data_IF_880419446862
#
_entry.id   IF_880419446862
#
_cell.length_a   1.000
_cell.length_b   1.000
_cell.length_c   1.000
_cell.angle_alpha   90.00
_cell.angle_beta   90.00
_cell.angle_gamma   90.00
#
_symmetry.space_group_name_H-M   'P 1'
#
loop_
_entity.id
_entity.type
_entity.pdbx_description
1 polymer ?
#
# COMPACT_ATOMS: atom_id res chain seq x y z
N UNK A 1 -67.45 -43.35 18.60
CA UNK A 1 -66.85 -41.64 18.74
C UNK A 1 -65.72 -41.92 18.60
N UNK A 2 -64.99 -41.48 17.40
CA UNK A 2 -63.91 -41.23 17.43
C UNK A 2 -63.15 -40.48 17.56
N UNK A 3 -61.93 -40.39 18.70
CA UNK A 3 -61.49 -38.74 18.60
C UNK A 3 -59.96 -39.08 17.82
N UNK A 4 -60.13 -38.03 16.58
CA UNK A 4 -59.11 -37.97 16.22
C UNK A 4 -57.92 -36.85 16.56
N UNK A 5 -56.53 -37.38 16.92
CA UNK A 5 -56.11 -36.12 17.59
C UNK A 5 -55.17 -35.69 16.36
N UNK A 6 -55.36 -34.58 16.30
CA UNK A 6 -54.58 -33.70 15.54
C UNK A 6 -53.03 -33.46 16.30
N UNK A 7 -52.22 -33.55 15.36
CA UNK A 7 -50.37 -33.54 16.06
C UNK A 7 -50.39 -32.34 15.03
N UNK A 8 -50.08 -30.97 15.28
CA UNK A 8 -50.02 -29.87 15.01
C UNK A 8 -48.46 -29.90 15.14
N UNK A 9 -47.64 -30.10 14.10
CA UNK A 9 -46.43 -30.24 13.61
C UNK A 9 -45.48 -28.33 13.32
N UNK A 10 -44.56 -28.28 14.54
CA UNK A 10 -44.45 -26.63 14.69
C UNK A 10 -43.25 -26.80 13.84
N UNK A 11 -43.03 -26.23 12.61
CA UNK A 11 -41.66 -26.30 12.11
C UNK A 11 -41.09 -24.74 12.52
N UNK A 12 -40.11 -24.93 13.57
CA UNK A 12 -39.23 -23.58 13.83
C UNK A 12 -38.39 -24.08 12.47
N UNK A 13 -38.88 -22.67 11.62
CA UNK A 13 -37.68 -22.31 11.28
C UNK A 13 -36.28 -21.25 11.98
N UNK A 14 -35.23 -22.17 12.18
CA UNK A 14 -34.42 -21.11 12.14
C UNK A 14 -33.89 -20.53 10.94
N UNK A 15 -33.89 -18.95 10.99
CA UNK A 15 -33.06 -18.47 9.88
C UNK A 15 -31.81 -18.61 10.77
N UNK A 16 -31.05 -19.32 10.09
CA UNK A 16 -29.65 -19.14 10.13
C UNK A 16 -29.38 -17.58 9.16
N UNK A 17 -29.17 -16.56 9.87
CA UNK A 17 -28.54 -15.09 9.47
C UNK A 17 -26.99 -15.91 9.41
N UNK A 18 -26.83 -16.18 8.55
CA UNK A 18 -25.42 -16.26 7.80
C UNK A 18 -24.61 -14.69 7.97
N UNK A 19 -24.17 -14.41 8.74
CA UNK A 19 -23.55 -13.46 9.68
C UNK A 19 -21.93 -13.54 8.63
N UNK A 20 -22.17 -13.39 7.35
CA UNK A 20 -21.41 -13.20 6.34
C UNK A 20 -20.34 -12.10 6.63
N UNK A 21 -19.34 -12.08 7.54
CA UNK A 21 -18.78 -10.85 7.73
C UNK A 21 -17.91 -10.93 6.83
N UNK A 22 -18.11 -9.31 6.31
CA UNK A 22 -17.62 -8.77 5.68
C UNK A 22 -16.30 -8.40 5.10
N UNK A 23 -14.91 -8.92 4.21
CA UNK A 23 -13.63 -8.52 4.55
C UNK A 23 -13.13 -7.54 4.69
N UNK A 24 -13.84 -6.12 5.01
CA UNK A 24 -13.69 -5.13 5.92
C UNK A 24 -14.51 -4.69 6.71
N UNK A 25 -14.90 -5.94 7.73
CA UNK A 25 -15.24 -5.67 9.08
C UNK A 25 -14.18 -5.18 9.50
N UNK A 26 -14.54 -4.32 10.60
CA UNK A 26 -13.64 -3.51 11.76
C UNK A 26 -12.60 -2.86 10.70
N UNK A 27 -12.93 -2.45 9.53
CA UNK A 27 -10.96 -2.51 8.85
C UNK A 27 -10.04 -1.22 9.34
N UNK A 28 -10.73 -0.10 9.95
CA UNK A 28 -9.26 0.60 10.46
C UNK A 28 -9.24 -0.27 11.45
N UNK A 29 -9.58 -0.92 12.53
CA UNK A 29 -8.94 -1.08 13.95
C UNK A 29 -7.87 -2.31 13.13
N UNK A 30 -8.25 -3.07 12.34
CA UNK A 30 -7.24 -4.05 11.76
C UNK A 30 -6.22 -3.41 11.12
N UNK A 31 -6.26 -2.69 10.20
CA UNK A 31 -5.14 -1.85 9.39
C UNK A 31 -4.24 -1.06 10.39
N UNK A 32 -4.68 -0.46 11.95
CA UNK A 32 -3.90 -0.15 12.63
C UNK A 32 -3.16 -0.84 12.87
N UNK A 33 -3.57 -2.12 13.61
CA UNK A 33 -3.18 -2.91 14.40
C UNK A 33 -1.77 -4.22 13.29
N UNK A 34 -2.13 -3.73 11.79
CA UNK A 34 -1.19 -4.29 11.02
C UNK A 34 -0.46 -3.81 10.63
N UNK A 35 -0.18 -2.58 11.09
CA UNK A 35 0.70 -1.31 10.87
C UNK A 35 1.55 -1.04 12.00
N UNK A 36 0.79 -1.28 13.10
CA UNK A 36 1.62 -1.06 14.21
C UNK A 36 2.86 -2.63 14.30
N UNK A 37 2.65 -4.20 13.69
CA UNK A 37 3.69 -4.83 13.85
C UNK A 37 4.72 -4.43 12.76
N UNK A 38 5.06 -3.63 12.28
CA UNK A 38 5.55 -3.04 11.19
C UNK A 38 7.13 -2.84 11.92
N UNK A 39 7.16 -2.01 13.13
CA UNK A 39 7.57 -1.41 14.19
C UNK A 39 8.50 -2.65 14.62
N UNK A 40 8.23 -3.71 14.97
CA UNK A 40 8.72 -5.47 15.69
C UNK A 40 9.42 -6.04 13.99
N UNK A 41 8.67 -5.53 12.96
CA UNK A 41 9.84 -6.42 11.46
C UNK A 41 10.98 -5.87 11.63
N UNK A 42 11.03 -4.35 11.57
CA UNK A 42 12.03 -3.07 11.39
C UNK A 42 12.96 -3.22 13.01
N UNK A 43 12.82 -3.74 14.17
CA UNK A 43 13.37 -4.18 15.64
C UNK A 43 13.94 -5.46 15.10
N UNK A 44 13.58 -6.59 14.18
CA UNK A 44 14.43 -7.90 14.16
C UNK A 44 14.91 -8.21 12.92
N UNK A 45 14.70 -7.45 12.37
CA UNK A 45 15.31 -7.24 10.97
C UNK A 45 15.74 -5.49 10.40
N UNK A 46 16.72 -5.38 11.29
CA UNK A 46 17.26 -3.92 10.76
C UNK A 46 18.20 -4.16 9.88
N UNK A 47 18.39 -4.91 8.97
CA UNK A 47 19.38 -5.12 7.58
C UNK A 47 18.00 -5.14 6.18
N UNK A 48 17.23 -5.26 6.83
CA UNK A 48 16.26 -5.63 5.80
C UNK A 48 14.94 -4.73 5.73
N UNK A 49 14.86 -3.84 6.90
CA UNK A 49 14.18 -3.08 7.08
C UNK A 49 14.70 -1.53 7.34
N UNK A 50 13.23 -0.44 6.96
CA UNK A 50 13.67 1.02 7.03
C UNK A 50 13.00 1.75 7.50
N UNK A 51 12.43 2.71 7.89
CA UNK A 51 11.65 3.52 7.94
C UNK A 51 11.72 5.12 7.75
N UNK A 52 11.51 5.77 7.02
CA UNK A 52 11.15 7.30 6.39
C UNK A 52 10.50 8.48 7.03
N UNK A 53 10.73 9.26 8.01
CA UNK A 53 9.41 9.89 8.50
C UNK A 53 9.13 10.85 6.99
N UNK A 54 7.52 11.28 6.87
CA UNK A 54 7.42 11.84 5.88
C UNK A 54 7.86 13.26 5.10
N UNK A 55 8.62 13.29 4.36
CA UNK A 55 9.06 14.47 3.66
C UNK A 55 8.03 16.06 4.52
N UNK A 56 6.52 15.78 4.07
CA UNK A 56 5.88 16.90 4.71
C UNK A 56 6.05 17.04 6.00
N UNK A 57 6.76 16.24 6.84
CA UNK A 57 6.17 16.79 8.22
C UNK A 57 7.79 17.20 9.06
N UNK A 58 7.41 18.47 10.05
CA UNK A 58 8.63 18.33 10.94
C UNK A 58 9.74 17.73 10.89
N UNK A 59 10.96 17.68 10.10
CA UNK A 59 11.89 16.84 11.01
C UNK A 59 12.70 16.64 11.92
N UNK A 60 12.49 18.15 12.62
CA UNK A 60 13.17 18.35 13.49
C UNK A 60 13.22 17.25 14.63
N UNK A 61 11.62 17.13 14.89
CA UNK A 61 10.91 16.29 16.35
C UNK A 61 10.96 14.52 15.62
N UNK A 62 11.07 13.52 16.76
CA UNK A 62 10.54 12.34 16.46
C UNK A 62 9.04 12.56 16.41
N UNK A 63 9.03 11.81 15.41
CA UNK A 63 7.13 11.42 15.23
C UNK A 63 6.66 10.16 15.47
N UNK A 64 5.20 10.00 15.47
CA UNK A 64 4.05 8.56 15.82
C UNK A 64 5.18 7.58 14.71
N UNK A 65 4.61 7.07 14.83
CA UNK A 65 4.56 5.51 14.13
C UNK A 65 4.01 5.59 12.72
N UNK A 66 2.72 6.63 12.52
CA UNK A 66 2.00 6.77 11.92
C UNK A 66 2.45 7.80 10.88
N UNK A 67 3.66 8.74 11.53
CA UNK A 67 4.45 9.78 10.67
C UNK A 67 5.52 9.50 9.91
N UNK A 68 5.40 7.81 9.45
CA UNK A 68 6.50 7.12 8.72
C UNK A 68 6.18 5.92 7.64
N UNK A 69 6.73 6.68 6.94
CA UNK A 69 6.70 5.22 5.66
C UNK A 69 7.77 3.76 6.18
N UNK A 70 6.95 2.44 6.42
CA UNK A 70 7.95 1.91 6.61
C UNK A 70 8.28 0.81 5.04
N UNK A 71 9.48 0.27 5.12
CA UNK A 71 9.90 -0.06 3.87
C UNK A 71 10.92 -1.21 4.15
N UNK A 72 10.27 -2.65 3.43
CA UNK A 72 11.16 -4.14 3.08
C UNK A 72 12.20 -3.49 2.10
N UNK A 73 12.94 -3.33 2.14
CA UNK A 73 13.79 -3.70 1.50
C UNK A 73 14.10 -5.17 0.40
N UNK A 74 14.15 -5.19 -0.48
CA UNK A 74 13.86 -6.46 -1.57
C UNK A 74 14.96 -6.49 -2.47
N UNK A 75 15.57 -5.46 -2.85
CA UNK A 75 16.52 -5.25 -3.37
C UNK A 75 17.39 -4.46 -3.55
N UNK A 76 18.50 -4.11 -3.56
CA UNK A 76 19.05 -2.68 -4.36
C UNK A 76 19.47 -2.41 -5.29
N UNK A 77 19.38 -1.24 -6.07
CA UNK A 77 20.18 -0.86 -7.30
C UNK A 77 21.90 -1.54 -7.13
N UNK A 78 22.30 -1.40 -8.33
CA UNK A 78 23.35 -1.87 -8.46
C UNK A 78 24.21 -0.83 -9.72
N UNK A 79 25.01 0.06 -8.79
CA UNK A 79 25.77 1.04 -9.35
C UNK A 79 26.78 1.88 -8.67
N UNK A 80 27.38 2.48 -9.32
CA UNK A 80 28.51 3.56 -8.59
C UNK A 80 27.78 4.95 -8.01
N UNK A 81 26.59 5.34 -8.70
CA UNK A 81 25.85 5.97 -8.34
C UNK A 81 24.49 6.19 -7.73
N UNK A 82 24.92 6.20 -6.47
CA UNK A 82 23.50 6.43 -5.37
C UNK A 82 23.05 7.42 -5.01
N UNK A 83 22.39 8.06 -6.35
CA UNK A 83 21.96 9.25 -5.93
C UNK A 83 20.42 9.08 -5.67
N UNK A 84 19.73 9.38 -5.25
CA UNK A 84 18.06 9.85 -5.14
C UNK A 84 17.49 10.71 -5.67
N UNK A 85 16.27 11.13 -6.36
CA UNK A 85 15.33 11.93 -6.65
C UNK A 85 15.36 13.01 -5.62
N UNK A 86 15.21 14.17 -6.32
CA UNK A 86 14.56 15.51 -5.77
C UNK A 86 12.96 15.16 -5.84
N UNK A 87 12.80 16.06 -5.27
CA UNK A 87 10.95 16.47 -4.76
C UNK A 87 10.57 17.13 -6.65
N UNK A 88 11.79 17.55 -7.25
CA UNK A 88 11.27 18.29 -8.39
C UNK A 88 11.21 17.64 -9.62
N UNK A 89 12.00 16.05 -9.21
CA UNK A 89 12.54 15.68 -10.53
C UNK A 89 10.79 14.39 -10.94
N UNK A 90 11.18 14.18 -12.26
CA UNK A 90 10.29 12.86 -12.84
C UNK A 90 11.01 11.79 -12.85
N UNK A 91 10.09 10.20 -12.15
CA UNK A 91 10.56 9.21 -11.97
C UNK A 91 9.79 8.43 -13.13
N UNK A 92 10.63 7.21 -13.18
CA UNK A 92 10.11 6.14 -13.62
C UNK A 92 10.18 5.00 -12.65
N UNK A 93 8.81 4.72 -12.32
CA UNK A 93 8.50 3.07 -11.46
C UNK A 93 7.94 2.26 -12.37
N UNK A 94 8.02 0.83 -11.96
CA UNK A 94 7.03 -0.34 -11.90
C UNK A 94 6.80 -0.62 -10.40
N UNK A 95 5.45 -0.41 -10.36
CA UNK A 95 4.61 -0.92 -8.99
C UNK A 95 3.94 -1.67 -9.31
N UNK A 96 2.77 -2.23 -7.88
CA UNK A 96 2.22 -2.86 -7.65
C UNK A 96 1.06 -2.46 -6.24
N UNK A 97 0.30 -1.83 -6.12
CA UNK A 97 -0.50 -1.46 -4.77
C UNK A 97 -1.09 -2.61 -4.46
N UNK A 98 -1.76 -2.91 -3.13
CA UNK A 98 -2.37 -3.93 -2.71
C UNK A 98 -2.78 -3.31 -0.98
N UNK A 99 -4.25 -3.33 -0.89
CA UNK A 99 -4.83 -3.43 0.70
C UNK A 99 -4.09 -4.44 1.41
N UNK A 100 -4.53 -5.04 2.82
CA UNK A 100 -3.94 -5.39 3.77
C UNK A 100 -4.18 -6.86 3.35
N UNK A 101 -3.99 -8.09 4.06
CA UNK A 101 -4.66 -9.19 3.17
C UNK A 101 -5.82 -9.45 4.15
N UNK A 102 -7.09 -10.11 3.69
CA UNK A 102 -8.28 -10.40 3.88
C UNK A 102 -8.65 -11.89 3.77
N UNK A 103 -9.94 -12.39 3.98
CA UNK A 103 -10.51 -13.50 3.79
C UNK A 103 -10.35 -14.10 2.18
N UNK A 104 -10.96 -13.59 1.40
CA UNK A 104 -11.17 -13.61 -0.28
C UNK A 104 -10.14 -13.16 -0.30
N UNK A 105 -9.48 -12.19 0.13
CA UNK A 105 -7.73 -12.06 -0.94
C UNK A 105 -6.62 -12.29 0.28
N UNK A 106 -6.01 -13.27 0.64
CA UNK A 106 -4.83 -13.69 1.59
C UNK A 106 -3.80 -12.83 1.04
N UNK A 107 -3.51 -11.81 -0.70
CA UNK A 107 -2.20 -11.59 -0.45
C UNK A 107 -2.42 -10.16 -0.51
N UNK A 108 -3.77 -9.80 -0.32
CA UNK A 108 -4.40 -8.32 -0.47
C UNK A 108 -5.00 -8.16 -1.55
N UNK A 109 -6.29 -7.69 -1.30
CA UNK A 109 -6.79 -6.84 -3.25
C UNK A 109 -6.12 -6.00 -3.57
N UNK A 110 -5.35 -6.20 -4.89
CA UNK A 110 -4.59 -4.91 -5.74
C UNK A 110 -5.88 -4.17 -6.44
N UNK A 111 -5.15 -3.05 -6.03
CA UNK A 111 -6.11 -1.80 -6.59
C UNK A 111 -5.87 -0.85 -7.44
N UNK A 112 -4.28 -1.27 -7.80
CA UNK A 112 -3.58 -0.46 -8.70
C UNK A 112 -2.21 -0.67 -9.39
N UNK A 113 -1.86 -0.88 -10.42
CA UNK A 113 -0.30 -0.74 -10.52
C UNK A 113 -0.23 -1.25 -11.71
N UNK A 114 1.59 -1.06 -12.62
CA UNK A 114 2.15 -1.41 -13.58
C UNK A 114 1.99 -2.78 -14.35
N UNK A 115 1.80 -3.56 -12.86
CA UNK A 115 1.43 -5.06 -13.87
C UNK A 115 0.61 -5.53 -12.58
N UNK A 116 -0.15 -6.77 -13.35
CA UNK A 116 -1.32 -7.16 -13.13
C UNK A 116 -0.81 -9.07 -13.03
N UNK A 117 -0.79 -9.60 -12.24
CA UNK A 117 -0.41 -10.73 -11.08
C UNK A 117 0.96 -10.89 -10.70
N UNK A 118 1.65 -12.00 -11.16
CA UNK A 118 2.93 -12.03 -10.46
C UNK A 118 3.89 -10.63 -10.36
N UNK A 119 4.53 -10.08 -9.71
CA UNK A 119 5.65 -8.48 -9.64
C UNK A 119 6.51 -8.93 -10.53
N UNK A 120 6.74 -8.82 -11.06
CA UNK A 120 8.56 -8.99 -11.64
C UNK A 120 8.81 -7.41 -12.11
N UNK A 121 9.34 -7.45 -11.24
CA UNK A 121 10.64 -5.41 -11.89
C UNK A 121 11.52 -5.81 -12.89
N UNK A 122 11.58 -6.92 -13.84
CA UNK A 122 12.33 -7.20 -14.89
C UNK A 122 11.10 -6.79 -16.25
N UNK A 123 10.36 -7.31 -16.01
CA UNK A 123 9.86 -7.54 -17.45
C UNK A 123 8.20 -6.45 -17.52
N UNK A 124 7.86 -6.16 -16.10
CA UNK A 124 6.51 -5.65 -16.03
C UNK A 124 6.57 -3.88 -16.49
N UNK A 125 5.67 -3.21 -17.11
CA UNK A 125 5.56 -2.14 -17.33
C UNK A 125 5.76 -1.08 -16.39
N UNK A 126 5.99 0.49 -17.23
CA UNK A 126 6.44 1.22 -16.24
C UNK A 126 5.87 1.97 -16.54
N UNK A 127 5.58 3.45 -15.31
CA UNK A 127 4.54 4.55 -15.29
C UNK A 127 5.90 5.66 -15.14
N UNK A 128 5.74 6.65 -16.00
CA UNK A 128 6.07 8.24 -15.13
C UNK A 128 5.05 8.90 -14.80
N UNK A 129 6.13 9.82 -13.41
CA UNK A 129 5.11 10.53 -12.59
C UNK A 129 6.50 11.56 -12.37
N UNK A 130 5.73 12.73 -12.00
CA UNK A 130 6.00 13.84 -11.36
C UNK A 130 6.09 13.88 -9.93
N UNK A 131 7.34 14.52 -9.36
CA UNK A 131 6.86 14.40 -8.05
C UNK A 131 6.40 15.28 -7.10
N UNK A 132 6.53 16.69 -7.93
CA UNK A 132 6.00 18.10 -7.47
C UNK A 132 4.72 17.84 -8.16
N UNK A 133 3.86 16.77 -8.70
CA UNK A 133 2.98 17.29 -9.47
C UNK A 133 1.37 18.03 -8.57
N UNK A 134 0.23 18.65 -9.25
CA UNK A 134 -0.26 19.50 -9.21
C UNK A 134 -1.56 18.83 -9.14
N UNK A 135 -2.94 18.86 -8.66
CA UNK A 135 -4.13 18.81 -8.93
C UNK A 135 -4.31 17.39 -8.84
N UNK A 136 -4.83 16.91 -10.29
CA UNK A 136 -5.28 15.26 -9.88
C UNK A 136 -4.12 13.95 -10.37
N UNK A 137 -2.98 14.79 -10.21
CA UNK A 137 -1.68 14.19 -10.41
C UNK A 137 -1.03 13.81 -9.41
N UNK A 138 -1.21 14.74 -8.14
CA UNK A 138 -0.52 14.84 -6.76
C UNK A 138 -0.61 13.60 -6.10
N UNK A 139 1.19 12.49 -5.82
CA UNK A 139 0.93 11.56 -5.38
C UNK A 139 1.00 11.94 -3.97
N UNK A 140 0.64 10.65 -2.94
CA UNK A 140 0.16 10.93 -1.79
C UNK A 140 1.56 10.83 -0.98
N UNK A 141 1.68 11.52 0.34
CA UNK A 141 2.75 11.97 0.52
C UNK A 141 3.59 10.85 0.98
N UNK A 142 3.08 9.46 1.21
CA UNK A 142 4.24 8.36 1.75
C UNK A 142 4.57 7.78 0.68
N UNK A 143 3.94 7.65 -0.33
CA UNK A 143 4.92 7.83 -2.18
C UNK A 143 6.12 8.26 -2.18
N UNK A 144 5.98 9.77 -2.18
CA UNK A 144 7.11 10.93 -2.58
C UNK A 144 7.82 10.33 -1.42
N UNK A 145 7.60 10.51 -0.55
CA UNK A 145 8.53 10.02 1.16
C UNK A 145 9.77 8.84 0.67
N UNK A 146 8.84 7.79 0.19
CA UNK A 146 9.79 6.42 -0.44
C UNK A 146 10.66 6.83 -1.12
N UNK A 147 10.30 7.59 -2.60
CA UNK A 147 10.83 8.00 -3.31
C UNK A 147 11.83 8.59 -3.54
N UNK A 148 11.99 9.57 -2.69
CA UNK A 148 13.05 10.36 -2.11
C UNK A 148 14.31 9.99 -1.33
N UNK A 149 14.08 8.58 -0.53
CA UNK A 149 15.01 7.71 -0.61
C UNK A 149 15.61 6.14 -1.13
N UNK A 150 14.85 5.85 -2.63
CA UNK A 150 15.17 5.26 -3.00
C UNK A 150 16.43 5.66 -4.40
N UNK A 151 17.26 4.84 -4.74
CA UNK A 151 18.40 4.57 -5.61
C UNK A 151 17.90 4.22 -7.14
N UNK A 152 18.37 4.66 -7.84
CA UNK A 152 17.88 3.31 -9.38
C UNK A 152 18.05 2.27 -9.41
N UNK A 153 17.23 0.93 -9.86
CA UNK A 153 16.93 -0.13 -9.53
C UNK A 153 16.74 -1.21 -8.12
N UNK A 154 16.51 0.07 -7.37
CA UNK A 154 16.03 -0.72 -5.81
C UNK A 154 14.58 -0.73 -5.89
N UNK A 155 14.45 -1.73 -5.31
CA UNK A 155 12.72 -3.06 -5.32
C UNK A 155 12.87 -2.74 -3.97
N UNK A 156 11.72 -2.30 -3.01
CA UNK A 156 11.22 -2.36 -1.92
C UNK A 156 9.86 -2.33 -1.79
N UNK A 157 9.16 -3.07 -0.76
CA UNK A 157 8.19 -3.56 -0.40
C UNK A 157 7.49 -2.41 0.45
N UNK A 158 6.78 -1.55 0.34
CA UNK A 158 6.59 0.19 1.40
C UNK A 158 5.61 -0.16 1.59
N UNK A 159 5.22 0.27 2.98
CA UNK A 159 3.71 0.16 3.61
C UNK A 159 3.67 2.04 4.41
N UNK A 160 2.35 2.15 3.74
CA UNK A 160 1.98 3.66 3.97
C UNK A 160 0.77 3.93 4.69
N UNK A 161 0.92 3.86 6.46
CA UNK A 161 -0.24 4.33 6.67
C UNK A 161 -0.97 5.12 6.02
N UNK A 162 -2.52 4.99 6.87
CA UNK A 162 -3.68 6.11 5.98
C UNK A 162 -3.36 7.82 6.50
N UNK A 163 -2.74 8.07 7.16
CA UNK A 163 -2.37 9.49 7.47
C UNK A 163 -1.66 9.76 6.38
N UNK A 164 -0.56 9.48 5.75
CA UNK A 164 0.12 9.51 4.62
C UNK A 164 0.09 8.97 3.26
N UNK A 165 -1.59 8.30 3.44
CA UNK A 165 -2.17 7.78 2.16
C UNK A 165 -3.63 8.77 1.56
N UNK A 166 -4.84 8.01 2.10
CA UNK A 166 -5.81 8.48 1.37
C UNK A 166 -6.74 8.75 2.68
N UNK A 167 -6.26 8.83 3.95
CA UNK A 167 -6.86 9.33 5.63
C UNK A 167 -8.23 8.39 5.32
N UNK A 168 -8.90 9.23 5.75
CA UNK A 168 -10.20 8.83 6.38
C UNK A 168 -11.57 8.61 5.53
N UNK A 169 -10.61 9.12 3.95
CA UNK A 169 -11.99 8.76 2.65
C UNK A 169 -11.90 7.39 2.00
N UNK A 170 -12.52 7.18 1.74
CA UNK A 170 -13.18 5.98 0.28
C UNK A 170 -12.80 6.30 -0.59
N UNK A 171 -12.06 5.33 -1.63
CA UNK A 171 -11.78 5.55 -2.63
C UNK A 171 -12.38 4.40 -3.59
N UNK A 172 -13.46 4.90 -3.94
CA UNK A 172 -14.86 4.06 -3.99
C UNK A 172 -14.24 3.52 -5.54
N UNK A 173 -13.90 4.22 -6.59
CA UNK A 173 -13.53 3.96 -7.91
C UNK A 173 -11.91 2.98 -8.20
N UNK A 174 -11.24 2.88 -6.87
CA UNK A 174 -10.36 2.12 -7.40
C UNK A 174 -10.32 0.71 -5.66
N UNK A 175 -11.90 0.84 -5.00
CA UNK A 175 -11.86 -0.21 -4.13
C UNK A 175 -10.73 0.13 -2.80
N UNK A 176 -10.43 0.98 -2.69
CA UNK A 176 -10.10 1.71 -1.68
C UNK A 176 -10.77 1.52 -0.38
N UNK A 177 -11.26 0.98 0.77
CA UNK A 177 -11.62 1.90 1.69
C UNK A 177 -11.01 2.93 2.68
N UNK A 178 -11.72 3.52 3.54
CA UNK A 178 -11.42 4.66 4.81
C UNK A 178 -10.52 3.95 5.13
N UNK A 179 -9.35 4.75 6.04
CA UNK A 179 -8.10 4.17 6.89
C UNK A 179 -7.39 3.03 6.43
N UNK A 180 -7.27 2.82 5.29
CA UNK A 180 -6.45 2.02 4.31
C UNK A 180 -5.08 2.05 4.68
N UNK A 181 -4.24 0.98 5.15
CA UNK A 181 -2.80 0.72 4.96
C UNK A 181 -2.25 0.64 3.27
N UNK A 182 -1.98 1.04 2.90
CA UNK A 182 -1.35 0.88 1.77
C UNK A 182 -0.32 0.09 1.50
N UNK A 183 0.01 -1.07 0.68
CA UNK A 183 1.04 -1.86 0.66
C UNK A 183 1.21 -1.36 -0.83
N UNK A 184 2.61 -1.15 -1.37
CA UNK A 184 3.31 -0.96 -2.59
C UNK A 184 4.56 -2.12 -3.04
N UNK A 185 4.74 -2.93 -3.94
CA UNK A 185 6.11 -3.54 -4.42
C UNK A 185 6.14 -2.26 -5.59
N UNK A 186 7.37 -1.47 -5.03
CA UNK A 186 7.87 -0.82 -5.89
C UNK A 186 9.34 -0.51 -6.19
N UNK A 187 9.83 -0.30 -7.75
CA UNK A 187 10.95 -0.27 -8.40
C UNK A 187 10.86 1.13 -8.45
N UNK A 188 12.54 1.68 -8.12
CA UNK A 188 12.78 2.91 -8.99
C UNK A 188 13.26 2.69 -10.38
N UNK A 189 13.28 2.81 -11.04
CA UNK A 189 14.06 2.62 -12.57
C UNK A 189 14.56 3.83 -12.77
N UNK A 190 14.53 4.45 -12.60
CA UNK A 190 15.11 5.54 -13.18
C UNK A 190 14.51 7.14 -12.82
N UNK A 191 15.33 8.17 -12.87
CA UNK A 191 14.85 8.96 -12.74
C UNK A 191 15.32 10.57 -13.51
N UNK A 192 14.62 11.66 -13.68
CA UNK A 192 15.59 13.08 -14.22
C UNK A 192 15.04 14.03 -13.42
N UNK A 193 16.03 15.34 -13.95
CA UNK A 193 15.55 16.58 -13.46
C UNK A 193 14.36 17.25 -14.05
N UNK A 194 13.94 18.30 -13.35
CA UNK A 194 13.16 18.76 -13.96
C UNK A 194 13.29 19.42 -15.37
N UNK A 195 12.53 19.26 -16.26
CA UNK A 195 13.31 19.75 -17.50
C UNK A 195 14.18 19.30 -17.87
N UNK A 196 14.43 17.88 -18.24
CA UNK A 196 15.08 16.89 -18.70
C UNK A 196 14.49 15.85 -19.33
N UNK A 197 14.68 15.55 -20.26
CA UNK A 197 13.77 14.34 -20.87
C UNK A 197 14.21 12.96 -20.24
N UNK A 198 13.78 12.33 -19.48
CA UNK A 198 13.98 10.91 -19.05
C UNK A 198 14.26 10.32 -20.34
N UNK A 199 15.35 9.03 -20.01
CA UNK A 199 16.03 8.30 -21.33
C UNK A 199 14.24 7.34 -22.14
N UNK A 200 14.57 6.78 -23.03
CA UNK A 200 13.62 5.95 -23.77
C UNK A 200 14.22 4.27 -22.78
N UNK A 201 13.13 3.60 -21.73
CA UNK A 201 13.57 2.54 -21.76
C UNK A 201 13.63 1.60 -23.15
N UNK A 202 14.84 1.13 -22.81
CA UNK A 202 15.31 -0.26 -24.03
C UNK A 202 14.71 -1.50 -23.57
#
# INVERSE_FOLDING_TARGET
>A
MLITCHLSLLMTACSESDDESSDYDNWQERNEAYFATLADSLRQQPQQWVRYKSYSLDQSSEGNATDYVYAKIISQGTGSNLQSPMFTDSVRVSYQGRLIPTGTYPQGYVFDGTAYGTYDSATNATAKMVLAASGSEVLISGWITALLHMHRGDHWRIYIPHQLGYGAQDKSNSGIPAYSTLIFDLTLVDFSPVGQVMPVWQ
#
